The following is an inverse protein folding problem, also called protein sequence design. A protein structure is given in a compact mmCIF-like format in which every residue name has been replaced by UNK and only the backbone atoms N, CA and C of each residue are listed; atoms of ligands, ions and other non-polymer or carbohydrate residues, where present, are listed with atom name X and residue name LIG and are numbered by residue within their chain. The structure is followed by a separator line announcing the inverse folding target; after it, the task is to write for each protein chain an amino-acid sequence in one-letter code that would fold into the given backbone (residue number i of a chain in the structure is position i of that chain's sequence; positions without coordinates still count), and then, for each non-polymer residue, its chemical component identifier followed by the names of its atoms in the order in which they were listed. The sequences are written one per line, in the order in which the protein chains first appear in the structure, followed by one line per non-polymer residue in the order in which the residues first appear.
data_IF_892551109305
#
_entry.id   IF_892551109305
#
_cell.length_a   1.000
_cell.length_b   1.000
_cell.length_c   1.000
_cell.angle_alpha   90.00
_cell.angle_beta   90.00
_cell.angle_gamma   90.00
#
_symmetry.space_group_name_H-M   'P 1'
#
loop_
_entity.id
_entity.type
_entity.pdbx_description
1 polymer ?
#
# COMPACT_ATOMS: atom_id res chain seq x y z
N UNK A 1 -13.65 5.87 -1.91
CA UNK A 1 -15.14 5.44 -2.35
C UNK A 1 -15.30 4.15 -2.30
N UNK A 2 -14.42 3.04 -3.10
CA UNK A 2 -14.61 1.71 -2.88
C UNK A 2 -14.81 1.39 -1.71
N UNK A 3 -13.61 1.47 -0.68
CA UNK A 3 -13.76 1.58 0.85
C UNK A 3 -14.91 1.88 1.65
N UNK A 4 -15.33 2.68 1.18
CA UNK A 4 -16.26 3.34 2.48
C UNK A 4 -17.42 2.69 1.59
N UNK A 5 -17.71 2.58 0.20
CA UNK A 5 -19.26 2.10 -0.09
C UNK A 5 -19.31 0.34 -0.07
N UNK A 6 -18.05 -0.34 -0.36
CA UNK A 6 -17.95 -1.75 0.11
C UNK A 6 -17.63 -1.76 1.65
N UNK A 7 -17.24 -1.47 2.43
CA UNK A 7 -16.16 -1.83 3.57
C UNK A 7 -15.01 -2.09 3.36
N UNK A 8 -14.18 -3.25 4.01
CA UNK A 8 -13.34 -3.74 4.37
C UNK A 8 -13.72 -5.03 4.91
N UNK A 9 -13.30 -5.72 4.63
CA UNK A 9 -13.75 -7.41 5.38
C UNK A 9 -12.65 -7.90 6.12
N UNK A 10 -11.18 -6.84 5.81
CA UNK A 10 -9.91 -7.19 6.57
C UNK A 10 -10.20 -5.90 7.86
N UNK A 11 -9.66 -6.61 8.81
CA UNK A 11 -9.63 -5.87 10.37
C UNK A 11 -8.25 -5.88 10.41
N UNK A 12 -7.60 -6.11 10.15
CA UNK A 12 -6.56 -6.35 10.61
C UNK A 12 -5.26 -5.70 9.53
N UNK A 13 -5.77 -4.54 8.52
CA UNK A 13 -4.84 -4.14 7.24
C UNK A 13 -5.79 -3.00 7.26
N UNK A 14 -5.45 -1.72 6.74
CA UNK A 14 -6.07 -0.74 6.13
C UNK A 14 -6.49 -1.09 4.88
N UNK A 15 -7.70 -0.18 4.67
CA UNK A 15 -8.52 -0.73 3.72
C UNK A 15 -8.57 -0.21 2.46
N UNK A 16 -7.40 0.91 2.35
CA UNK A 16 -6.65 1.37 1.46
C UNK A 16 -5.02 1.38 1.69
N UNK A 17 -4.36 1.19 0.65
CA UNK A 17 -2.87 1.04 0.81
C UNK A 17 -2.23 1.48 -0.91
N UNK A 18 -1.17 2.63 -0.38
CA UNK A 18 -0.67 2.88 -1.56
C UNK A 18 0.70 2.74 -1.52
N UNK A 19 1.20 2.08 -2.50
CA UNK A 19 2.81 1.32 -2.74
C UNK A 19 3.20 2.39 -3.28
N UNK A 20 4.80 2.65 -2.75
CA UNK A 20 5.39 3.37 -3.47
C UNK A 20 4.92 5.02 -4.42
N UNK A 21 3.93 5.72 -3.50
CA UNK A 21 3.71 6.78 -3.80
C UNK A 21 4.50 7.97 -4.26
N UNK A 22 3.91 8.08 -5.68
CA UNK A 22 4.79 9.78 -6.02
C UNK A 22 4.57 10.88 -5.03
N UNK A 23 5.85 11.58 -4.55
CA UNK A 23 5.23 12.81 -3.41
C UNK A 23 5.53 14.16 -4.73
N UNK A 24 5.76 13.73 -5.59
CA UNK A 24 5.13 14.92 -6.73
C UNK A 24 3.73 14.88 -6.91
N UNK A 25 3.40 16.50 -7.97
CA UNK A 25 2.44 16.23 -8.36
C UNK A 25 1.12 16.12 -7.19
N UNK A 26 0.77 17.06 -6.15
CA UNK A 26 0.36 16.73 -5.13
C UNK A 26 -0.15 16.20 -3.62
N UNK A 27 1.18 15.33 -3.75
CA UNK A 27 1.68 14.61 -2.62
C UNK A 27 0.69 13.85 -2.22
N UNK A 28 0.45 14.05 -0.80
CA UNK A 28 -0.40 13.41 0.11
C UNK A 28 -1.71 13.33 -0.60
N UNK A 29 -2.53 14.06 -1.12
CA UNK A 29 -3.93 14.17 -2.01
C UNK A 29 -3.95 13.32 -2.80
N UNK A 30 -3.13 12.55 -3.55
CA UNK A 30 -3.07 11.54 -4.77
C UNK A 30 -3.45 10.39 -4.16
N UNK A 31 -3.55 9.94 -2.67
CA UNK A 31 -3.80 8.99 -2.15
C UNK A 31 -4.95 9.47 -0.50
N UNK A 32 -5.54 10.77 -0.91
CA UNK A 32 -6.17 11.63 0.81
C UNK A 32 -7.65 10.72 0.60
N UNK A 33 -8.04 11.30 1.58
CA UNK A 33 -9.65 10.62 1.75
C UNK A 33 -10.74 11.79 1.25
N UNK A 34 -10.13 13.10 0.33
CA UNK A 34 -11.13 14.18 -0.13
C UNK A 34 -12.43 14.91 1.21
N UNK A 35 -13.00 14.80 1.12
CA UNK A 35 -14.08 15.02 1.96
C UNK A 35 -14.83 13.46 2.74
N UNK A 36 -14.03 12.68 2.54
CA UNK A 36 -14.74 10.98 3.47
C UNK A 36 -14.03 11.23 5.26
N UNK A 37 -14.21 10.58 5.69
CA UNK A 37 -14.06 10.59 6.72
C UNK A 37 -12.06 10.49 6.82
N UNK A 38 -11.17 10.58 7.98
CA UNK A 38 -10.04 10.74 8.06
C UNK A 38 -9.56 8.89 8.06
N UNK A 39 -10.63 8.50 8.65
CA UNK A 39 -10.22 6.93 8.64
C UNK A 39 -10.30 6.35 7.02
N UNK A 40 -10.76 6.45 6.12
CA UNK A 40 -10.50 6.38 4.56
C UNK A 40 -9.22 7.48 4.05
N UNK A 41 -8.30 7.52 5.02
CA UNK A 41 -6.80 8.20 4.19
C UNK A 41 -6.34 7.16 4.15
N UNK A 42 -5.58 6.92 2.96
CA UNK A 42 -4.90 5.98 2.01
C UNK A 42 -3.29 5.62 3.09
N UNK A 43 -3.33 4.63 3.62
CA UNK A 43 -1.76 3.89 4.58
C UNK A 43 -0.82 4.20 2.76
N UNK A 44 0.32 4.54 3.21
CA UNK A 44 1.63 4.28 2.02
C UNK A 44 2.27 3.26 2.53
N UNK A 45 3.04 2.94 1.69
CA UNK A 45 4.55 1.72 1.97
C UNK A 45 5.66 2.84 1.41
N UNK A 46 6.76 2.55 1.45
CA UNK A 46 7.70 3.58 0.38
C UNK A 46 7.73 4.65 -0.14
N UNK A 47 8.19 4.66 -1.07
CA UNK A 47 8.12 6.56 -2.33
C UNK A 47 8.96 5.71 -3.53
N UNK A 48 7.89 6.64 -4.23
CA UNK A 48 8.12 6.36 -5.42
C UNK A 48 9.98 6.82 -5.67
N UNK A 49 10.56 6.10 -6.82
CA UNK A 49 12.22 6.48 -6.70
C UNK A 49 13.14 5.85 -5.34
N UNK A 50 12.28 5.23 -4.49
CA UNK A 50 13.07 4.85 -3.23
C UNK A 50 13.06 3.06 -3.87
N UNK A 51 13.80 2.48 -3.01
CA UNK A 51 14.26 1.15 -3.42
C UNK A 51 13.10 0.30 -2.29
N UNK A 52 12.39 -0.29 -3.44
CA UNK A 52 10.88 -0.97 -3.22
C UNK A 52 11.26 -1.88 -2.18
N UNK A 53 12.57 -2.85 -1.90
CA UNK A 53 13.04 -3.65 -1.04
C UNK A 53 12.95 -3.19 0.44
N UNK A 54 13.06 -1.79 0.94
CA UNK A 54 12.64 -1.01 1.99
C UNK A 54 11.42 -0.48 2.25
N UNK A 55 10.29 -0.52 1.16
CA UNK A 55 9.18 -0.05 1.33
C UNK A 55 8.78 -0.85 2.65
N UNK A 56 8.34 -0.15 3.49
CA UNK A 56 7.46 -0.50 4.13
C UNK A 56 6.26 0.13 5.23
N UNK A 57 5.31 0.02 6.05
CA UNK A 57 4.88 0.98 6.82
C UNK A 57 5.03 0.98 7.73
N UNK A 58 5.34 2.62 8.28
CA UNK A 58 5.99 3.20 9.47
C UNK A 58 5.87 2.69 10.25
N UNK A 59 6.77 2.26 11.42
CA UNK A 59 6.67 2.18 12.98
C UNK A 59 5.48 1.01 13.01
N UNK A 60 5.46 0.04 12.31
CA UNK A 60 5.02 -1.48 12.31
C UNK A 60 5.66 -2.29 13.71
N UNK A 61 7.03 -2.02 13.75
CA UNK A 61 7.73 -2.97 14.56
C UNK A 61 8.57 -2.28 15.76
N UNK A 62 8.49 -2.19 16.59
CA UNK A 62 8.85 -1.69 18.14
C UNK A 62 9.90 -2.09 18.82
N UNK A 63 11.30 -2.10 18.65
CA UNK A 63 12.07 -2.12 19.15
C UNK A 63 12.54 -1.86 20.44
N UNK A 64 12.02 -1.77 21.16
CA UNK A 64 12.01 -0.96 22.39
C UNK A 64 11.32 -1.40 23.43
N UNK A 65 9.83 -2.19 23.28
CA UNK A 65 9.41 -2.64 24.03
C UNK A 65 8.99 -3.58 24.03
N UNK A 66 8.97 -4.42 24.99
CA UNK A 66 8.40 -5.92 24.49
C UNK A 66 7.11 -6.02 24.63
N UNK A 67 6.11 -7.08 23.80
CA UNK A 67 4.84 -7.14 23.35
C UNK A 67 3.57 -6.91 24.69
N UNK A 68 4.27 -7.59 25.77
CA UNK A 68 3.77 -7.66 26.92
C UNK A 68 3.82 -5.95 27.88
N UNK A 69 4.80 -5.18 27.57
CA UNK A 69 4.65 -3.47 27.47
C UNK A 69 3.79 -2.75 26.98
N UNK A 70 3.70 -3.13 25.50
CA UNK A 70 2.93 -2.36 24.38
C UNK A 70 1.49 -2.80 24.50
N UNK A 71 1.16 -3.76 25.02
CA UNK A 71 0.12 -4.24 25.44
C UNK A 71 -0.74 -3.63 26.84
N UNK A 72 0.29 -3.12 27.50
CA UNK A 72 -0.43 -2.20 28.81
C UNK A 72 -0.57 -1.14 28.12
N UNK A 73 0.26 -0.44 27.20
CA UNK A 73 0.40 1.05 27.04
C UNK A 73 -0.71 0.92 25.74
N UNK A 74 -1.20 0.34 24.95
CA UNK A 74 -2.43 0.10 24.05
C UNK A 74 -3.97 0.17 24.97
N UNK A 75 -3.46 -0.41 26.01
CA UNK A 75 -5.36 -0.85 27.41
C UNK A 75 -5.56 0.69 27.80
N UNK A 76 -4.02 1.06 28.16
CA UNK A 76 -4.31 2.74 28.52
C UNK A 76 -4.83 3.29 27.62
N UNK A 77 -3.91 3.41 26.39
CA UNK A 77 -4.18 4.48 25.57
C UNK A 77 -5.92 4.26 25.23
N UNK A 78 -6.24 3.42 25.19
CA UNK A 78 -7.96 3.15 24.74
C UNK A 78 -8.80 3.39 25.98
N UNK A 79 -8.20 3.17 27.48
CA UNK A 79 -9.19 3.83 28.60
C UNK A 79 -9.30 4.86 29.14
N UNK A 80 -8.16 5.77 28.22
CA UNK A 80 -8.19 7.50 28.05
C UNK A 80 -9.07 8.06 27.22
N UNK A 81 -8.95 7.35 25.62
CA UNK A 81 -9.90 7.23 24.55
C UNK A 81 -11.45 6.97 24.80
N UNK A 82 -11.85 6.27 25.59
CA UNK A 82 -13.18 5.75 25.90
C UNK A 82 -13.85 6.48 27.13
N UNK A 83 -12.90 7.00 28.04
CA UNK A 83 -13.47 8.24 28.66
C UNK A 83 -13.70 9.60 28.57
N UNK A 84 -13.37 9.81 26.96
CA UNK A 84 -13.23 10.60 26.60
C UNK A 84 -13.97 10.70 25.20
N UNK A 85 -14.92 9.80 25.04
CA UNK A 85 -16.06 10.02 24.24
C UNK A 85 -17.73 9.97 24.82
N UNK A 86 -18.48 11.02 25.15
CA UNK A 86 -19.56 10.87 25.24
C UNK A 86 -20.59 10.36 24.84
N UNK A 87 -21.10 9.37 25.31
CA UNK A 87 -22.15 8.35 24.49
C UNK A 87 -22.84 8.79 23.32
N UNK A 88 -22.90 10.38 23.23
CA UNK A 88 -23.91 11.24 22.02
C UNK A 88 -22.66 12.17 21.45
N UNK A 89 -21.53 11.96 21.45
CA UNK A 89 -20.38 13.28 21.03
C UNK A 89 -20.66 13.67 19.59
N UNK A 90 -21.23 12.44 18.69
CA UNK A 90 -21.01 12.80 16.98
C UNK A 90 -19.89 12.91 16.39
N UNK A 91 -18.78 12.91 17.55
CA UNK A 91 -17.13 13.34 17.00
C UNK A 91 -16.44 12.59 16.09
N UNK A 92 -16.86 12.39 15.02
CA UNK A 92 -15.95 11.72 13.88
C UNK A 92 -14.64 11.55 13.85
N UNK A 93 -13.89 13.01 14.20
CA UNK A 93 -12.75 12.76 14.08
C UNK A 93 -12.08 12.31 15.88
N UNK A 94 -12.33 12.15 16.60
CA UNK A 94 -11.93 11.15 17.80
C UNK A 94 -12.44 9.94 17.19
N UNK A 95 -13.39 9.38 16.85
CA UNK A 95 -13.59 8.18 16.33
C UNK A 95 -12.53 7.40 15.58
N UNK A 96 -12.31 8.60 14.56
CA UNK A 96 -11.03 8.02 13.49
C UNK A 96 -10.40 8.04 14.11
N UNK A 97 -9.38 8.81 15.23
CA UNK A 97 -8.44 8.55 15.80
C UNK A 97 -8.11 7.36 16.87
N UNK A 98 -9.31 7.01 17.20
CA UNK A 98 -9.70 5.78 17.86
C UNK A 98 -9.05 4.81 16.96
N UNK A 99 -9.98 4.32 16.16
CA UNK A 99 -9.56 3.65 15.49
C UNK A 99 -8.58 3.09 14.85
N UNK A 100 -7.68 4.38 14.10
CA UNK A 100 -6.54 4.28 13.65
C UNK A 100 -5.50 3.69 14.91
N UNK A 101 -5.98 3.99 15.92
CA UNK A 101 -4.69 3.24 17.32
C UNK A 101 -5.29 2.14 17.13
N UNK A 102 -6.46 1.54 17.36
CA UNK A 102 -6.79 0.27 17.58
C UNK A 102 -6.14 -0.95 15.81
N UNK A 103 -6.06 -0.14 14.76
CA UNK A 103 -5.85 -0.72 13.97
C UNK A 103 -4.06 -0.75 13.28
N UNK A 104 -3.83 0.19 13.64
CA UNK A 104 -2.12 0.18 14.11
C UNK A 104 -1.41 -1.47 14.76
N UNK A 105 -2.43 -1.44 16.39
CA UNK A 105 -2.39 -2.70 17.41
C UNK A 105 -2.32 -3.51 16.16
N UNK A 106 -3.02 -3.86 15.67
CA UNK A 106 -3.82 -4.98 15.10
C UNK A 106 -2.37 -5.55 13.78
N UNK A 107 -2.52 -4.08 13.25
CA UNK A 107 -1.02 -3.97 12.04
C UNK A 107 0.58 -4.34 12.63
N UNK A 108 0.70 -4.28 13.75
CA UNK A 108 1.96 -4.85 14.03
C UNK A 108 1.97 -6.21 14.23
N UNK A 109 1.08 -7.13 14.60
CA UNK A 109 1.16 -8.73 14.90
C UNK A 109 0.57 -9.15 13.30
N UNK A 110 0.12 -8.74 12.20
CA UNK A 110 -0.60 -9.75 11.30
C UNK A 110 0.39 -8.47 9.77
N UNK A 111 0.87 -7.30 9.65
CA UNK A 111 1.12 -6.69 8.92
C UNK A 111 2.15 -7.28 8.24
N UNK A 112 3.50 -7.54 9.40
CA UNK A 112 4.98 -7.62 9.09
C UNK A 112 5.09 -9.44 8.42
N UNK A 113 3.86 -10.23 8.47
CA UNK A 113 4.15 -11.36 7.61
C UNK A 113 3.46 -11.31 6.38
N UNK A 114 2.51 -10.41 5.87
CA UNK A 114 2.28 -10.28 4.82
C UNK A 114 3.17 -9.49 4.12
N UNK A 115 3.89 -8.67 4.85
CA UNK A 115 4.54 -7.61 3.72
C UNK A 115 6.47 -8.30 3.61
N UNK A 116 6.11 -9.22 3.99
CA UNK A 116 7.70 -10.26 4.38
C UNK A 116 7.91 -11.20 2.54
N UNK A 117 8.43 -10.63 1.79
CA UNK A 117 8.64 -10.67 0.62
C UNK A 117 9.68 -12.08 0.45
N UNK A 118 10.47 -11.72 1.69
CA UNK A 118 11.71 -13.01 1.20
C UNK A 118 10.86 -14.67 1.56
N UNK A 119 9.54 -14.91 1.82
CA UNK A 119 8.57 -15.74 2.16
C UNK A 119 8.45 -16.23 0.66
N UNK A 120 8.38 -15.83 -0.44
CA UNK A 120 8.31 -16.27 -1.70
C UNK A 120 9.48 -16.98 -2.21
N UNK A 121 8.72 -17.86 -2.80
CA UNK A 121 9.46 -18.88 -3.82
C UNK A 121 10.11 -18.55 -5.16
N UNK A 122 11.43 -18.75 -4.97
CA UNK A 122 12.14 -18.05 -6.08
C UNK A 122 11.84 -17.85 -7.92
N UNK A 123 10.38 -18.97 -7.91
CA UNK A 123 9.62 -19.00 -8.97
C UNK A 123 9.31 -18.14 -9.19
N UNK A 124 8.36 -17.71 -8.19
CA UNK A 124 7.30 -16.25 -8.01
C UNK A 124 8.41 -15.38 -8.05
N UNK A 125 9.46 -15.17 -7.33
CA UNK A 125 10.06 -13.65 -7.23
C UNK A 125 10.49 -13.49 -8.96
N UNK A 126 10.80 -14.65 -9.65
CA UNK A 126 11.13 -14.89 -11.27
C UNK A 126 10.14 -14.13 -12.26
N UNK A 127 9.00 -14.84 -11.88
CA UNK A 127 7.91 -14.39 -12.34
C UNK A 127 7.34 -13.06 -12.53
N UNK A 128 7.70 -11.85 -11.36
CA UNK A 128 7.28 -10.59 -11.42
C UNK A 128 9.30 -10.20 -11.72
N UNK A 129 10.30 -10.74 -12.38
CA UNK A 129 11.18 -10.21 -12.87
C UNK A 129 12.03 -9.26 -11.63
N UNK A 130 12.29 -10.03 -10.21
CA UNK A 130 12.84 -9.38 -9.09
C UNK A 130 13.62 -9.86 -9.47
N UNK A 131 15.28 -9.39 -8.58
CA UNK A 131 16.43 -9.13 -9.10
C UNK A 131 16.91 -9.16 -10.27
N UNK A 132 16.21 -8.86 -11.81
CA UNK A 132 16.54 -8.11 -12.65
C UNK A 132 16.73 -6.76 -12.40
N UNK A 133 17.79 -6.15 -12.90
CA UNK A 133 17.83 -5.06 -13.01
C UNK A 133 16.94 -3.94 -13.29
N UNK A 134 16.01 -3.95 -14.45
CA UNK A 134 14.89 -3.07 -15.05
C UNK A 134 13.90 -3.33 -14.51
N UNK A 135 13.63 -4.02 -13.36
CA UNK A 135 11.91 -4.95 -13.20
C UNK A 135 12.25 -5.22 -11.48
N UNK A 136 13.45 -4.94 -10.72
CA UNK A 136 13.32 -5.33 -9.39
C UNK A 136 12.36 -4.30 -8.72
N UNK A 137 12.49 -2.99 -9.01
CA UNK A 137 11.75 -2.79 -7.91
C UNK A 137 9.79 -2.56 -7.85
N UNK A 138 9.72 -2.63 -9.08
CA UNK A 138 8.46 -2.85 -9.64
C UNK A 138 7.85 -4.30 -9.90
N UNK A 139 8.51 -5.15 -9.66
CA UNK A 139 8.37 -6.30 -9.79
C UNK A 139 8.05 -6.67 -7.76
N UNK A 140 8.74 -6.27 -7.24
CA UNK A 140 8.23 -6.12 -5.72
C UNK A 140 7.25 -5.57 -5.42
N UNK A 141 6.61 -4.46 -5.78
CA UNK A 141 5.76 -3.41 -5.89
C UNK A 141 4.18 -4.50 -5.90
N UNK A 142 4.36 -5.34 -7.38
CA UNK A 142 3.22 -5.31 -7.98
C UNK A 142 3.34 -6.94 -6.87
N UNK A 143 4.55 -7.45 -6.09
CA UNK A 143 4.42 -8.47 -5.55
C UNK A 143 3.57 -8.16 -4.05
N UNK A 144 4.16 -7.68 -3.50
CA UNK A 144 3.16 -6.96 -2.98
C UNK A 144 2.16 -6.71 -2.43
N UNK A 145 1.52 -5.80 -3.86
CA UNK A 145 0.24 -5.83 -3.91
C UNK A 145 -0.72 -7.22 -4.28
N UNK A 146 -0.14 -8.24 -4.80
CA UNK A 146 -0.32 -9.36 -4.48
C UNK A 146 -0.50 -10.14 -3.38
N UNK A 147 0.10 -10.14 -2.18
CA UNK A 147 0.06 -10.85 -1.16
C UNK A 147 -0.70 -9.68 -0.15
N UNK A 148 -1.42 -8.71 -0.63
CA UNK A 148 -1.95 -7.39 0.23
C UNK A 148 -3.45 -8.02 -0.31
N UNK A 149 -3.54 -8.21 -1.93
CA UNK A 149 -4.75 -8.42 -2.57
C UNK A 149 -5.51 -10.17 -1.41
N UNK A 150 -4.53 -11.57 -1.57
CA UNK A 150 -4.51 -12.20 -0.86
C UNK A 150 -5.34 -11.93 1.09
N UNK A 151 -4.71 -10.86 1.54
CA UNK A 151 -4.71 -10.49 2.99
C UNK A 151 -6.35 -9.92 2.49
N UNK A 152 -6.90 -9.38 1.75
CA UNK A 152 -7.91 -9.13 1.88
C UNK A 152 -8.44 -7.21 1.78
N UNK A 153 -7.45 -6.83 1.49
CA UNK A 153 -7.30 -5.49 1.23
C UNK A 153 -7.96 -5.05 0.18
N UNK A 154 -8.80 -3.51 0.91
CA UNK A 154 -10.14 -3.17 -0.32
C UNK A 154 -9.27 -3.32 -1.48
N UNK A 155 -8.32 -1.47 -1.10
CA UNK A 155 -8.32 -0.59 -2.45
C UNK A 155 -6.31 -0.90 -2.23
N UNK A 156 -6.48 -1.25 -3.37
CA UNK A 156 -4.60 -1.52 -3.33
C UNK A 156 -3.85 -0.65 -4.60
N UNK A 157 -3.45 0.71 -4.73
CA UNK A 157 -2.67 1.31 -5.35
C UNK A 157 -1.25 1.32 -5.61
N UNK A 158 -0.71 0.46 -7.16
CA UNK A 158 0.72 0.60 -6.91
C UNK A 158 0.74 1.65 -7.71
N UNK A 159 2.22 2.44 -7.87
CA UNK A 159 2.47 3.52 -8.69
C UNK A 159 3.98 3.40 -9.29
N UNK A 160 3.99 3.53 -10.41
CA UNK A 160 5.27 3.40 -10.82
C UNK A 160 5.62 4.39 -11.34
N UNK A 161 6.90 5.05 -10.70
CA UNK A 161 7.02 6.23 -10.86
C UNK A 161 8.24 6.81 -10.15
N UNK A 162 9.23 7.55 -10.54
CA UNK A 162 10.05 8.00 -9.63
C UNK A 162 10.05 9.68 -8.51
N UNK A 163 10.72 10.02 -8.25
CA UNK A 163 11.06 11.73 -7.46
C UNK A 163 11.69 12.01 -8.04
N UNK A 164 12.21 12.11 -9.96
CA UNK A 164 13.16 13.17 -10.40
C UNK A 164 12.38 13.94 -11.23
N UNK A 165 12.90 15.17 -11.52
CA UNK A 165 12.73 16.64 -11.63
C UNK A 165 11.75 15.67 -13.14
N UNK A 166 11.93 15.01 -14.38
CA UNK A 166 11.36 14.01 -15.61
C UNK A 166 11.15 12.95 -14.57
N UNK A 167 9.85 13.06 -14.06
CA UNK A 167 9.20 11.69 -14.01
C UNK A 167 8.80 10.21 -14.89
N UNK A 168 9.63 9.10 -14.49
CA UNK A 168 8.69 7.84 -15.18
C UNK A 168 7.69 8.48 -16.15
N UNK A 169 7.52 8.34 -17.67
CA UNK A 169 6.26 8.31 -18.47
C UNK A 169 6.24 10.08 -18.15
N UNK A 170 6.66 11.22 -17.75
CA UNK A 170 6.85 12.30 -18.04
C UNK A 170 7.90 13.08 -19.25
N UNK A 171 8.20 12.22 -19.93
CA UNK A 171 9.37 12.45 -21.08
C UNK A 171 8.66 13.56 -22.41
N UNK A 172 9.64 15.43 -21.82
CA UNK A 172 8.84 16.20 -23.01
C UNK A 172 10.29 16.05 -24.16
N UNK A 173 10.82 14.96 -23.96
CA UNK A 173 11.97 15.04 -25.47
C UNK A 173 12.63 13.52 -25.44
N UNK A 174 13.80 12.76 -26.28
CA UNK A 174 13.85 11.86 -26.23
C UNK A 174 12.92 10.51 -26.10
N UNK A 175 11.65 10.47 -26.79
CA UNK A 175 10.72 9.95 -26.58
C UNK A 175 11.23 7.80 -26.63
N UNK A 176 12.13 7.74 -27.38
CA UNK A 176 12.74 6.50 -27.28
C UNK A 176 12.96 5.55 -25.97
N UNK A 177 13.34 6.67 -25.31
CA UNK A 177 13.36 6.28 -23.90
C UNK A 177 12.04 5.70 -22.81
N UNK A 178 11.28 5.91 -23.92
CA UNK A 178 9.96 5.17 -22.87
C UNK A 178 9.86 3.82 -23.14
N UNK A 179 10.59 2.93 -23.92
CA UNK A 179 11.56 1.96 -24.13
C UNK A 179 11.15 1.24 -22.78
N UNK A 180 12.56 1.93 -22.69
CA UNK A 180 12.97 1.20 -20.72
C UNK A 180 12.06 1.40 -19.67
N UNK A 181 10.72 2.56 -19.54
CA UNK A 181 9.30 2.46 -18.63
C UNK A 181 8.25 0.92 -19.00
N UNK A 182 8.62 1.41 -19.90
CA UNK A 182 8.06 -0.09 -20.98
C UNK A 182 8.26 -1.41 -20.12
N UNK A 183 9.47 -1.83 -20.58
CA UNK A 183 10.65 -2.87 -19.85
C UNK A 183 10.63 -2.83 -18.49
N UNK A 184 10.69 -1.70 -17.94
CA UNK A 184 10.46 -2.05 -15.95
C UNK A 184 9.25 -2.64 -15.78
N UNK A 185 7.88 -2.37 -16.39
CA UNK A 185 6.40 -2.61 -15.69
C UNK A 185 6.13 -3.79 -17.08
N UNK A 186 6.47 -4.42 -17.54
CA UNK A 186 5.88 -5.35 -18.80
C UNK A 186 5.58 -6.67 -18.06
N UNK A 187 6.88 -6.98 -17.62
CA UNK A 187 7.19 -8.55 -16.74
C UNK A 187 6.65 -8.54 -15.42
N UNK A 188 6.71 -7.16 -14.60
CA UNK A 188 5.59 -7.34 -13.55
C UNK A 188 4.04 -7.14 -13.20
N UNK A 189 3.58 -6.75 -14.22
CA UNK A 189 2.21 -6.39 -14.74
C UNK A 189 1.92 -7.91 -15.14
N UNK A 190 2.90 -8.11 -15.82
CA UNK A 190 2.07 -9.23 -16.26
C UNK A 190 2.54 -10.55 -15.16
N UNK A 191 3.28 -10.81 -14.31
CA UNK A 191 3.52 -11.14 -13.45
C UNK A 191 2.33 -11.00 -12.57
N UNK A 192 1.35 -10.59 -11.96
CA UNK A 192 0.85 -9.95 -11.26
C UNK A 192 -0.19 -10.33 -11.86
N UNK A 193 -0.93 -10.29 -13.13
CA UNK A 193 -2.24 -10.64 -13.58
C UNK A 193 -1.94 -12.52 -13.67
N UNK A 194 -1.13 -12.96 -13.78
CA UNK A 194 -0.59 -14.82 -14.24
C UNK A 194 -0.63 -15.07 -12.39
N UNK A 195 -0.20 -14.15 -11.64
CA UNK A 195 -0.56 -14.75 -9.70
C UNK A 195 -1.83 -14.73 -9.05
N UNK A 196 -2.47 -13.39 -9.64
CA UNK A 196 -3.52 -13.53 -8.92
C UNK A 196 -4.23 -14.56 -10.19
N UNK A 197 -4.47 -14.94 -11.06
CA UNK A 197 -5.35 -15.63 -11.88
C UNK A 197 -5.23 -16.99 -11.17
N UNK A 198 -3.71 -17.67 -10.91
CA UNK A 198 -3.53 -18.84 -10.48
C UNK A 198 -3.97 -19.19 -9.06
N UNK A 199 -4.60 -17.98 -8.36
CA UNK A 199 -4.98 -18.16 -6.97
C UNK A 199 -6.31 -17.69 -6.94
N UNK A 200 -6.61 -17.38 -7.78
CA UNK A 200 -8.43 -17.01 -8.32
C UNK A 200 -8.71 -15.91 -7.77
N UNK A 201 -7.96 -14.67 -7.52
CA UNK A 201 -8.53 -13.77 -7.24
C UNK A 201 -8.52 -12.57 -7.92
N UNK A 202 -8.82 -13.27 -9.53
CA UNK A 202 -9.28 -12.28 -10.73
C UNK A 202 -10.54 -12.39 -10.55
N UNK A 203 -11.38 -13.60 -9.97
CA UNK A 203 -12.71 -13.95 -10.03
C UNK A 203 -13.90 -12.83 -9.34
N UNK A 204 -12.82 -11.95 -8.13
CA UNK A 204 -13.56 -10.50 -7.23
C UNK A 204 -12.62 -9.99 -7.26
N UNK A 205 -11.52 -9.64 -8.08
CA UNK A 205 -10.71 -8.56 -7.87
C UNK A 205 -10.21 -7.73 -9.55
N UNK A 206 -11.02 -6.61 -9.47
CA UNK A 206 -10.77 -5.31 -10.53
C UNK A 206 -9.18 -5.09 -10.31
N UNK A 207 -8.52 -5.71 -11.73
CA UNK A 207 -7.26 -4.95 -12.00
C UNK A 207 -7.46 -3.42 -13.04
N UNK A 208 -7.36 -2.95 -12.83
CA UNK A 208 -7.44 -1.31 -13.33
C UNK A 208 -5.53 -0.53 -13.77
N UNK A 209 -5.31 -0.93 -14.71
CA UNK A 209 -4.20 0.06 -15.69
C UNK A 209 -3.92 0.98 -16.45
N UNK A 210 -3.60 2.27 -15.99
CA UNK A 210 -3.97 3.29 -16.72
C UNK A 210 -2.73 4.01 -16.03
N UNK A 211 -2.46 5.18 -17.38
CA UNK A 211 -1.76 6.52 -16.86
C UNK A 211 -2.51 8.20 -16.68
N UNK A 212 -1.97 8.65 -16.18
CA UNK A 212 -2.81 10.25 -15.96
C UNK A 212 -2.61 10.86 -17.17
N UNK A 213 -1.90 11.17 -18.02
CA UNK A 213 -2.11 11.25 -19.73
C UNK A 213 -0.81 11.00 -20.84
N UNK A 214 -1.08 10.89 -21.66
CA UNK A 214 -0.02 10.65 -22.60
C UNK A 214 1.16 11.66 -23.40
N UNK A 215 1.71 11.37 -24.27
CA UNK A 215 2.78 12.50 -24.34
C UNK A 215 3.32 12.14 -26.09
N UNK A 216 3.46 13.21 -27.10
CA UNK A 216 3.40 12.75 -28.50
C UNK A 216 4.45 14.09 -29.14
#
# INVERSE_FOLDING_TARGET
WINYGLGSENENLPGFVSICPSPGNGGARNYGSAFLPPVFQGTTMGTAGGPAADARIRDLVNARLSRRQQLRQFELLRSLNNSQLPADSGDAELEAVINSFELAWRMQSHAPDILDLSRETPATQALYGINEKPTDDFGRQCLMARRLSEAGVRFIQVTYGDGTPNPAWDQHSNLPKHADHARRVDKPIAGLLEDLNQRGLLEDTIVWWGAEFGRT
#
